data_IF_387026275794
#
_entry.id   IF_387026275794
#
_cell.length_a   1.000
_cell.length_b   1.000
_cell.length_c   1.000
_cell.angle_alpha   90.00
_cell.angle_beta   90.00
_cell.angle_gamma   90.00
#
_symmetry.space_group_name_H-M   'P 1'
#
loop_
_entity.id
_entity.type
_entity.pdbx_description
1 polymer ?
#
# COMPACT_ATOMS: atom_id res chain seq x y z
N UNK A 1 31.55 -21.13 39.39
CA UNK A 1 29.96 -21.34 39.69
C UNK A 1 29.52 -20.44 40.00
N UNK A 2 28.32 -19.44 39.10
CA UNK A 2 27.65 -19.71 37.94
C UNK A 2 27.93 -18.45 37.62
N UNK A 3 27.42 -18.65 36.11
CA UNK A 3 26.93 -17.43 35.05
C UNK A 3 25.96 -17.16 35.13
N UNK A 4 25.24 -16.00 35.53
CA UNK A 4 23.86 -16.35 35.25
C UNK A 4 23.65 -15.28 34.60
N UNK A 5 23.36 -16.21 33.17
CA UNK A 5 23.06 -15.21 31.75
C UNK A 5 21.90 -14.82 31.91
N UNK A 6 21.13 -13.68 32.41
CA UNK A 6 20.71 -12.98 31.94
C UNK A 6 19.62 -12.79 30.39
N UNK A 7 18.96 -14.74 30.14
CA UNK A 7 18.16 -14.23 28.73
C UNK A 7 17.06 -13.43 28.69
N UNK A 8 17.27 -11.55 28.78
CA UNK A 8 16.25 -11.31 28.77
C UNK A 8 15.46 -11.40 27.59
N UNK A 9 14.33 -11.64 27.44
CA UNK A 9 13.78 -11.93 26.03
C UNK A 9 13.12 -10.26 25.77
N UNK A 10 14.06 -10.83 24.39
CA UNK A 10 13.27 -9.84 23.58
C UNK A 10 12.20 -10.01 23.07
N UNK A 11 10.61 -9.50 23.90
CA UNK A 11 9.19 -9.06 23.67
C UNK A 11 9.39 -9.39 22.27
N UNK A 12 9.27 -9.97 21.23
CA UNK A 12 9.47 -9.92 19.71
C UNK A 12 7.42 -8.89 19.57
N UNK A 13 7.42 -7.77 19.72
CA UNK A 13 6.52 -7.05 19.11
C UNK A 13 6.22 -7.15 17.67
N UNK A 14 4.65 -8.26 17.56
CA UNK A 14 4.62 -8.97 16.63
C UNK A 14 5.04 -8.24 15.25
N UNK A 15 5.80 -8.33 14.17
CA UNK A 15 6.62 -7.84 12.89
C UNK A 15 5.44 -7.35 12.15
N UNK A 16 4.95 -6.69 11.52
CA UNK A 16 3.86 -6.40 10.41
C UNK A 16 4.27 -7.80 9.05
N UNK A 17 3.44 -8.20 9.20
CA UNK A 17 2.88 -9.03 8.27
C UNK A 17 2.08 -8.96 7.55
N UNK A 18 2.19 -8.41 6.36
CA UNK A 18 1.61 -8.67 4.99
C UNK A 18 0.95 -9.61 4.22
N UNK A 19 0.06 -10.22 3.41
CA UNK A 19 -0.76 -11.66 2.63
C UNK A 19 -0.23 -10.99 1.46
N UNK A 20 0.57 -11.81 0.85
CA UNK A 20 0.90 -11.62 -0.93
C UNK A 20 1.58 -10.21 -0.80
N UNK A 21 2.61 -9.84 -0.08
CA UNK A 21 3.73 -8.62 -0.52
C UNK A 21 4.19 -8.84 -1.57
N UNK A 22 4.76 -7.61 -2.11
CA UNK A 22 5.71 -7.59 -3.15
C UNK A 22 6.87 -7.32 -2.37
N UNK A 23 8.17 -7.79 -3.22
CA UNK A 23 9.46 -7.06 -2.72
C UNK A 23 9.43 -5.87 -2.84
N UNK A 24 9.45 -5.17 -3.64
CA UNK A 24 9.64 -3.98 -3.64
C UNK A 24 8.74 -3.02 -4.36
N UNK A 25 9.05 -1.86 -4.43
CA UNK A 25 7.78 -1.04 -4.53
C UNK A 25 7.77 -1.21 -6.16
N UNK A 26 9.28 -1.10 -7.00
CA UNK A 26 8.93 -1.36 -8.42
C UNK A 26 8.09 -2.35 -8.92
N UNK A 27 8.79 -3.28 -8.05
CA UNK A 27 7.33 -4.97 -8.21
C UNK A 27 6.09 -4.63 -8.25
N UNK A 28 6.17 -4.16 -7.34
CA UNK A 28 4.22 -3.38 -7.12
C UNK A 28 3.75 -2.66 -8.16
N UNK A 29 4.65 -2.20 -8.34
CA UNK A 29 4.49 -0.89 -9.76
C UNK A 29 4.14 -1.93 -11.08
N UNK A 30 5.48 -2.39 -11.55
CA UNK A 30 4.69 -3.45 -12.26
C UNK A 30 3.49 -4.32 -12.46
N UNK A 31 3.29 -4.82 -11.14
CA UNK A 31 2.23 -5.95 -11.31
C UNK A 31 1.17 -4.50 -11.49
N UNK A 32 0.91 -3.56 -10.97
CA UNK A 32 0.15 -2.40 -10.99
C UNK A 32 -0.69 -2.22 -12.88
N UNK A 33 0.63 -1.84 -13.65
CA UNK A 33 0.60 -1.41 -14.71
C UNK A 33 -0.20 -2.89 -15.66
N UNK A 34 -0.05 -3.75 -15.26
CA UNK A 34 -0.11 -5.35 -15.84
C UNK A 34 -1.59 -5.70 -15.54
N UNK A 35 -1.68 -5.01 -14.51
CA UNK A 35 -3.56 -5.32 -14.21
C UNK A 35 -4.12 -3.91 -15.19
N UNK A 36 -3.21 -2.87 -15.14
CA UNK A 36 -4.67 -2.09 -15.85
C UNK A 36 -4.40 -2.78 -17.32
N UNK A 37 -3.35 -2.89 -17.53
CA UNK A 37 -3.58 -3.57 -19.47
C UNK A 37 -4.34 -4.43 -19.18
N UNK A 38 -4.51 -5.50 -18.67
CA UNK A 38 -5.45 -6.30 -18.65
C UNK A 38 -6.93 -6.14 -18.46
N UNK A 39 -7.01 -4.98 -17.90
CA UNK A 39 -8.16 -4.60 -17.13
C UNK A 39 -8.46 -5.54 -16.29
N UNK A 40 -7.72 -6.34 -15.39
CA UNK A 40 -7.90 -6.87 -14.24
C UNK A 40 -8.06 -6.27 -13.15
N UNK A 41 -9.56 -5.43 -13.03
CA UNK A 41 -10.21 -4.98 -11.36
C UNK A 41 -9.78 -6.04 -10.47
N UNK A 42 -9.88 -7.56 -10.25
CA UNK A 42 -9.71 -8.08 -9.27
C UNK A 42 -8.29 -8.26 -9.23
N UNK A 43 -7.35 -8.55 -10.27
CA UNK A 43 -5.79 -8.19 -10.18
C UNK A 43 -5.50 -6.88 -9.17
N UNK A 44 -6.11 -5.93 -9.68
CA UNK A 44 -5.60 -4.60 -9.06
C UNK A 44 -6.10 -4.50 -7.74
N UNK A 45 -7.46 -5.15 -7.19
CA UNK A 45 -7.74 -5.06 -5.52
C UNK A 45 -6.65 -5.85 -4.73
N UNK A 46 -5.86 -6.98 -5.71
CA UNK A 46 -5.17 -8.22 -5.28
C UNK A 46 -3.57 -7.06 -4.26
N UNK A 47 -3.45 -6.07 -5.12
CA UNK A 47 -2.62 -5.56 -4.81
C UNK A 47 -2.66 -4.69 -3.55
N UNK A 48 -4.12 -4.43 -3.02
CA UNK A 48 -4.34 -3.55 -2.01
C UNK A 48 -4.41 -4.11 -0.73
N UNK A 49 -4.22 -3.79 0.49
CA UNK A 49 -4.66 -4.65 1.76
C UNK A 49 -5.64 -4.73 1.86
N UNK A 50 -6.04 -5.63 2.80
CA UNK A 50 -7.36 -6.34 3.26
C UNK A 50 -7.30 -5.74 4.13
N UNK A 51 -8.88 -5.80 4.47
CA UNK A 51 -9.57 -5.27 5.78
C UNK A 51 -8.97 -5.88 7.14
N UNK A 52 -8.16 -7.57 6.63
CA UNK A 52 -7.96 -7.90 8.28
C UNK A 52 -6.72 -7.34 8.21
N UNK A 53 -5.81 -6.92 7.24
CA UNK A 53 -4.12 -6.44 6.87
C UNK A 53 -4.59 -5.15 7.87
N UNK A 54 -5.17 -4.22 7.58
CA UNK A 54 -5.59 -2.78 7.81
C UNK A 54 -6.27 -2.99 9.70
N UNK A 55 -6.81 -3.80 9.80
CA UNK A 55 -7.60 -3.53 11.01
C UNK A 55 -6.47 -4.19 12.44
N UNK A 56 -5.60 -4.87 12.17
CA UNK A 56 -4.87 -6.08 13.05
C UNK A 56 -3.69 -5.49 12.73
N UNK A 57 -2.47 -4.47 11.41
CA UNK A 57 -1.57 -3.98 11.62
C UNK A 57 -0.86 -2.92 11.50
N UNK A 58 -2.24 -1.94 10.73
CA UNK A 58 -2.04 -0.40 10.43
C UNK A 58 -2.89 0.38 11.48
N UNK A 59 -4.07 -0.42 11.60
CA UNK A 59 -5.14 0.90 12.69
C UNK A 59 -4.83 1.31 14.10
N UNK A 60 -4.12 -0.07 14.53
CA UNK A 60 -3.74 0.20 16.08
C UNK A 60 -2.21 1.19 16.34
N UNK A 61 -2.10 1.81 15.33
CA UNK A 61 -0.83 2.46 15.21
C UNK A 61 -1.40 3.73 14.87
N UNK A 62 -2.50 4.23 14.09
CA UNK A 62 -2.46 5.51 13.65
C UNK A 62 -3.23 6.41 14.66
N UNK A 63 -3.13 7.92 14.51
CA UNK A 63 -3.45 8.58 15.79
C UNK A 63 -4.83 8.71 15.71
N UNK A 64 -5.65 8.44 14.72
CA UNK A 64 -7.26 8.22 14.44
C UNK A 64 -7.87 7.22 15.47
N UNK A 65 -6.98 6.08 15.50
CA UNK A 65 -7.23 4.72 16.36
C UNK A 65 -7.31 5.02 18.04
N UNK A 66 -6.15 6.06 17.89
CA UNK A 66 -6.68 6.94 19.60
C UNK A 66 -7.75 7.15 20.48
N UNK A 67 -8.33 7.03 21.48
CA UNK A 67 -9.53 7.09 22.42
C UNK A 67 -9.84 8.49 22.59
N UNK A 68 -8.92 9.55 22.26
CA UNK A 68 -9.54 10.43 22.08
C UNK A 68 -10.18 11.09 20.51
N UNK A 69 -9.88 10.05 19.72
CA UNK A 69 -10.98 10.27 18.50
C UNK A 69 -12.24 9.68 18.22
N UNK A 70 -12.31 8.00 19.08
CA UNK A 70 -12.96 7.10 19.34
C UNK A 70 -13.54 6.73 17.69
N UNK A 71 -12.89 6.65 16.76
CA UNK A 71 -13.66 6.07 16.01
C UNK A 71 -13.40 4.83 15.44
N UNK A 72 -14.41 3.73 15.47
CA UNK A 72 -14.52 2.38 15.34
C UNK A 72 -13.53 2.27 14.04
N UNK A 73 -12.93 1.33 14.20
CA UNK A 73 -12.06 0.78 12.90
C UNK A 73 -12.95 0.45 11.57
N UNK A 74 -14.14 -0.24 11.66
CA UNK A 74 -15.33 -0.09 10.80
C UNK A 74 -15.60 0.87 10.04
N UNK A 75 -15.40 1.58 10.58
CA UNK A 75 -15.65 3.35 9.55
C UNK A 75 -14.92 3.42 9.28
N UNK A 76 -13.62 3.72 9.78
CA UNK A 76 -12.40 4.27 9.04
C UNK A 76 -12.10 2.91 7.80
N UNK A 77 -12.43 1.85 7.59
CA UNK A 77 -11.95 0.69 7.08
C UNK A 77 -13.34 1.35 5.36
N UNK A 78 -14.56 0.89 6.02
CA UNK A 78 -15.47 1.68 4.93
C UNK A 78 -15.48 2.32 4.13
N UNK A 79 -14.88 4.01 5.05
CA UNK A 79 -14.24 5.36 3.79
C UNK A 79 -13.20 5.04 3.38
N UNK A 80 -12.26 4.34 3.76
CA UNK A 80 -11.00 3.92 2.77
C UNK A 80 -11.34 3.67 1.75
N UNK A 81 -12.24 2.28 2.09
CA UNK A 81 -12.40 1.26 0.63
C UNK A 81 -13.12 2.00 -0.32
N UNK A 82 -14.70 2.62 0.05
CA UNK A 82 -15.41 3.39 -0.81
C UNK A 82 -14.52 4.25 -1.52
N UNK A 83 -13.88 5.01 -1.50
CA UNK A 83 -13.07 5.81 -1.59
C UNK A 83 -11.80 5.30 -2.89
N UNK A 84 -10.85 4.03 -2.30
CA UNK A 84 -10.18 3.33 -2.85
C UNK A 84 -10.95 2.54 -4.00
N UNK A 85 -12.05 2.25 -4.27
CA UNK A 85 -12.79 1.65 -5.49
C UNK A 85 -12.83 2.88 -6.47
N UNK A 86 -13.96 4.13 -5.76
CA UNK A 86 -13.94 4.85 -6.87
C UNK A 86 -12.74 5.59 -7.28
N UNK A 87 -11.78 5.08 -6.70
CA UNK A 87 -10.29 6.14 -7.84
C UNK A 87 -10.29 4.64 -8.64
N UNK A 88 -10.11 3.54 -7.85
CA UNK A 88 -9.61 2.17 -8.97
C UNK A 88 -10.29 2.40 -10.64
N UNK A 89 -12.01 2.17 -10.16
CA UNK A 89 -12.34 2.77 -11.23
C UNK A 89 -12.65 3.51 -11.96
N UNK A 90 -12.12 4.77 -11.91
CA UNK A 90 -11.55 5.75 -12.67
C UNK A 90 -10.28 5.59 -13.36
N UNK A 91 -9.21 4.85 -12.46
CA UNK A 91 -7.87 4.34 -12.98
C UNK A 91 -8.43 3.30 -14.50
N UNK A 92 -9.57 2.10 -14.48
CA UNK A 92 -9.69 1.53 -15.26
C UNK A 92 -10.19 2.28 -16.32
N UNK A 93 -10.92 3.13 -16.18
CA UNK A 93 -11.67 3.91 -17.04
C UNK A 93 -10.42 4.70 -17.94
N UNK A 94 -9.40 4.98 -17.14
CA UNK A 94 -8.39 6.15 -17.99
C UNK A 94 -7.61 5.59 -18.62
N UNK A 95 -7.26 4.15 -18.31
CA UNK A 95 -5.81 3.48 -18.22
C UNK A 95 -5.92 2.30 -18.51
N UNK A 96 -7.24 1.59 -18.46
CA UNK A 96 -7.85 0.22 -18.72
C UNK A 96 -7.25 -0.29 -20.26
N UNK A 97 -6.64 -1.59 -20.61
CA UNK A 97 -6.39 -1.44 -22.08
C UNK A 97 -4.87 -0.97 -22.58
N UNK A 98 -4.33 -0.04 -21.53
CA UNK A 98 -3.13 0.78 -22.42
C UNK A 98 -2.09 -0.23 -22.02
N UNK A 99 -0.86 -0.13 -22.77
CA UNK A 99 0.16 -0.63 -22.33
C UNK A 99 0.91 0.65 -22.18
N UNK A 100 1.52 0.20 -20.78
CA UNK A 100 2.27 0.77 -20.01
C UNK A 100 3.87 0.10 -19.93
N UNK A 101 4.52 0.78 -19.72
CA UNK A 101 6.50 0.52 -19.23
C UNK A 101 6.53 1.13 -18.03
N UNK A 102 7.16 0.69 -17.17
CA UNK A 102 7.19 1.30 -15.92
C UNK A 102 8.65 1.79 -16.26
N UNK A 103 8.83 3.49 -15.69
CA UNK A 103 9.94 4.34 -16.02
C UNK A 103 11.02 4.28 -14.43
N UNK A 104 9.76 4.82 -13.91
CA UNK A 104 10.17 4.53 -12.82
C UNK A 104 8.65 4.70 -11.47
N UNK A 105 9.35 4.67 -10.51
CA UNK A 105 8.38 4.70 -9.08
C UNK A 105 8.68 5.51 -7.84
N UNK A 106 8.12 6.98 -7.47
CA UNK A 106 8.36 7.75 -6.61
C UNK A 106 7.58 8.24 -5.63
N UNK A 107 7.70 9.16 -4.82
CA UNK A 107 6.98 9.77 -3.24
C UNK A 107 6.98 10.94 -3.78
N UNK A 108 5.89 11.41 -3.48
CA UNK A 108 5.78 13.33 -3.38
C UNK A 108 5.32 12.95 -1.78
N UNK A 109 4.89 12.58 -1.47
CA UNK A 109 4.35 12.77 0.34
C UNK A 109 5.31 12.74 1.48
N UNK A 110 5.48 13.00 2.49
CA UNK A 110 6.49 12.86 3.36
C UNK A 110 6.28 10.97 3.87
N UNK A 111 7.47 10.32 3.82
CA UNK A 111 7.62 9.11 4.56
C UNK A 111 7.19 9.10 6.07
N UNK A 112 6.46 8.60 6.45
CA UNK A 112 6.23 7.96 8.04
C UNK A 112 6.31 6.88 8.39
N UNK A 113 6.55 6.77 9.40
CA UNK A 113 6.94 5.64 10.15
C UNK A 113 6.23 5.25 11.30
N UNK A 114 5.70 4.37 11.39
CA UNK A 114 4.61 4.13 12.21
C UNK A 114 5.19 2.96 13.28
N UNK A 115 6.88 2.31 13.45
CA UNK A 115 7.39 1.53 13.92
C UNK A 115 7.72 0.37 13.30
N UNK A 116 6.46 -0.07 13.55
CA UNK A 116 6.13 -1.58 12.71
C UNK A 116 6.31 -1.38 11.24
N UNK A 117 5.92 -0.59 10.67
CA UNK A 117 5.91 -0.52 8.98
C UNK A 117 5.94 0.98 9.06
N UNK A 118 6.19 1.09 7.51
CA UNK A 118 6.67 2.88 6.97
C UNK A 118 5.72 3.05 5.87
N UNK A 119 5.08 3.92 5.66
CA UNK A 119 4.01 4.31 5.39
C UNK A 119 4.21 5.78 4.14
N UNK A 120 4.21 4.99 2.68
CA UNK A 120 4.63 6.23 1.39
C UNK A 120 3.57 6.91 0.63
N UNK A 121 3.61 8.24 0.94
CA UNK A 121 2.45 8.95 0.85
C UNK A 121 2.64 9.34 -0.92
N UNK A 122 1.65 9.65 -1.22
CA UNK A 122 1.54 10.33 -2.64
C UNK A 122 2.46 9.46 -3.80
N UNK A 123 1.95 8.41 -4.04
CA UNK A 123 2.75 7.91 -5.02
C UNK A 123 2.79 8.16 -6.40
N UNK A 124 3.72 7.86 -7.32
CA UNK A 124 3.57 8.87 -8.47
C UNK A 124 4.61 7.47 -9.48
N UNK A 125 3.77 6.83 -10.11
CA UNK A 125 4.21 6.15 -11.84
C UNK A 125 4.59 7.27 -12.94
N UNK A 126 5.66 6.84 -13.41
CA UNK A 126 6.02 7.20 -14.54
C UNK A 126 6.55 5.93 -15.50
N UNK A 127 5.55 6.21 -16.15
CA UNK A 127 5.15 4.94 -17.15
C UNK A 127 5.44 5.15 -18.85
N UNK A 128 5.78 4.64 -19.76
CA UNK A 128 5.99 4.84 -21.23
C UNK A 128 4.45 4.25 -21.97
N UNK A 129 4.52 4.65 -23.09
CA UNK A 129 3.35 4.22 -23.45
C UNK A 129 3.29 3.96 -24.82
N UNK A 130 3.25 2.87 -25.60
CA UNK A 130 3.29 2.02 -26.61
C UNK A 130 3.51 3.02 -28.07
N UNK A 131 3.48 4.02 -28.04
CA UNK A 131 3.95 5.57 -29.03
C UNK A 131 5.16 6.14 -28.69
N UNK A 132 5.56 5.39 -27.22
CA UNK A 132 6.86 6.49 -26.64
C UNK A 132 6.62 7.71 -25.44
N UNK A 133 5.22 8.17 -25.30
CA UNK A 133 5.03 9.33 -24.93
C UNK A 133 5.25 8.68 -22.86
N UNK A 134 6.00 9.35 -22.48
CA UNK A 134 5.77 9.20 -21.41
C UNK A 134 4.36 10.30 -20.01
N UNK A 135 3.71 9.57 -19.66
CA UNK A 135 3.04 9.97 -18.70
C UNK A 135 3.31 9.62 -17.65
N UNK A 136 3.00 10.29 -16.41
CA UNK A 136 2.47 10.67 -14.83
C UNK A 136 1.20 10.25 -14.40
N UNK A 137 1.28 8.90 -14.29
CA UNK A 137 0.25 8.15 -13.05
C UNK A 137 0.39 8.47 -11.85
N UNK A 138 -0.60 9.22 -11.06
CA UNK A 138 -1.15 9.73 -10.16
C UNK A 138 -1.73 9.13 -9.15
N UNK A 139 -3.03 8.71 -9.51
CA UNK A 139 -4.02 8.01 -9.23
C UNK A 139 -3.60 6.93 -7.96
N UNK A 140 -1.98 6.40 -7.99
CA UNK A 140 -1.40 5.38 -6.51
C UNK A 140 -1.38 6.38 -5.60
N UNK A 141 -2.36 5.99 -4.34
CA UNK A 141 -2.55 6.60 -3.34
C UNK A 141 -1.52 6.64 -2.37
N UNK A 142 -1.24 5.89 -1.40
CA UNK A 142 -0.04 5.28 -0.63
C UNK A 142 0.07 3.36 -0.84
N UNK A 143 1.81 3.36 -0.12
CA UNK A 143 1.78 2.20 -0.29
C UNK A 143 2.57 2.09 1.25
N UNK A 144 2.31 0.68 1.47
CA UNK A 144 2.82 0.36 3.02
C UNK A 144 3.66 -1.00 2.89
N UNK A 145 5.08 -0.46 3.67
CA UNK A 145 5.85 -1.42 3.93
C UNK A 145 6.24 -1.70 4.92
N UNK A 146 6.33 -3.32 4.99
CA UNK A 146 6.05 -4.29 6.43
C UNK A 146 7.40 -4.86 6.07
N UNK A 147 8.19 -5.52 7.27
CA UNK A 147 9.42 -6.56 7.18
C UNK A 147 9.29 -7.26 6.46
N UNK A 148 7.92 -8.15 5.65
CA UNK A 148 7.77 -8.78 5.06
C UNK A 148 7.39 -8.00 3.26
N UNK A 149 7.46 -7.19 3.25
CA UNK A 149 7.50 -6.82 1.93
C UNK A 149 6.49 -5.40 2.16
N UNK A 150 6.34 -4.91 0.63
CA UNK A 150 5.30 -4.05 0.30
C UNK A 150 4.09 -4.21 -0.45
N UNK A 151 2.87 -3.49 -0.06
CA UNK A 151 1.38 -3.33 -0.70
C UNK A 151 0.81 -1.88 -0.72
N UNK A 152 -0.51 -1.93 -1.80
CA UNK A 152 -1.16 -0.72 -1.89
C UNK A 152 -1.80 -0.72 -0.60
N UNK A 153 -1.81 0.22 0.32
CA UNK A 153 -2.76 1.05 0.80
C UNK A 153 -4.16 2.11 0.08
N UNK A 154 -3.89 2.59 -0.54
CA UNK A 154 -5.18 3.37 -1.18
C UNK A 154 -4.55 3.62 -2.53
N UNK A 155 -5.91 3.42 -3.75
CA UNK A 155 -5.88 4.72 -4.93
C UNK A 155 -6.61 6.15 -4.69
N UNK A 156 -6.08 7.15 -5.18
CA UNK A 156 -6.58 7.96 -4.80
C UNK A 156 -6.60 8.78 -6.44
N UNK A 157 -7.60 9.69 -6.30
CA UNK A 157 -8.82 10.57 -7.22
C UNK A 157 -8.36 11.97 -7.38
#
# INVERSE_FOLDING_TARGET
MFFGAACTQAQSDAACQLQGPYGSTTELANALLDGLRQSDKSALHRLLISETEFRQQLWPRFPASSPDWNVPVTDAWTLHAASTEKALERALRDWGGVELHLRRIGFRGPKQDYGSFELYRKAVIEAETATGDVVELDFTGSVVACGNGVKLLSYRD
#
